data_IF_449425695617
#
_entry.id   IF_449425695617
#
_cell.length_a   1.000
_cell.length_b   1.000
_cell.length_c   1.000
_cell.angle_alpha   90.00
_cell.angle_beta   90.00
_cell.angle_gamma   90.00
#
_symmetry.space_group_name_H-M   'P 1'
#
loop_
_entity.id
_entity.type
_entity.pdbx_description
1 polymer ?
#
# COMPACT_ATOMS: atom_id res chain seq x y z
N UNK A 1 14.25 1.61 -18.19
CA UNK A 1 14.34 2.50 -17.36
C UNK A 1 14.90 2.30 -15.79
N UNK A 2 15.83 2.81 -15.61
CA UNK A 2 16.59 1.95 -13.91
C UNK A 2 15.84 2.30 -12.66
N UNK A 3 15.67 1.85 -11.44
CA UNK A 3 14.82 2.69 -10.15
C UNK A 3 15.54 3.65 -10.10
N UNK A 4 16.70 4.00 -10.01
CA UNK A 4 17.46 5.39 -10.17
C UNK A 4 16.77 6.67 -11.12
N UNK A 5 16.89 6.13 -12.32
CA UNK A 5 16.28 7.26 -13.11
C UNK A 5 14.61 7.23 -13.28
N UNK A 6 13.73 6.50 -12.94
CA UNK A 6 12.56 5.95 -12.16
C UNK A 6 12.48 7.30 -11.13
N UNK A 7 12.70 6.79 -9.86
CA UNK A 7 12.49 7.54 -8.73
C UNK A 7 12.60 9.53 -9.03
N UNK A 8 13.91 9.77 -9.78
CA UNK A 8 14.23 10.92 -10.40
C UNK A 8 13.32 11.27 -11.59
N UNK A 9 12.50 10.62 -12.12
CA UNK A 9 11.45 10.89 -13.01
C UNK A 9 10.18 11.67 -12.27
N UNK A 10 9.50 10.50 -10.94
CA UNK A 10 8.99 10.64 -10.33
C UNK A 10 9.09 11.85 -9.56
N UNK A 11 10.26 12.15 -8.88
CA UNK A 11 10.63 13.45 -8.20
C UNK A 11 10.72 14.70 -9.05
N UNK A 12 10.60 15.09 -10.45
CA UNK A 12 10.79 15.91 -11.05
C UNK A 12 9.23 16.40 -11.18
N UNK A 13 8.17 15.49 -10.86
CA UNK A 13 6.47 15.92 -11.10
C UNK A 13 6.20 16.92 -10.45
N UNK A 14 5.28 17.64 -10.30
CA UNK A 14 4.90 18.78 -9.73
C UNK A 14 2.98 18.94 -10.54
N UNK A 15 2.62 18.76 -9.54
CA UNK A 15 0.94 19.75 -10.02
C UNK A 15 0.04 20.22 -8.77
N UNK A 16 -1.06 21.02 -9.76
CA UNK A 16 -1.44 21.48 -8.13
C UNK A 16 -2.36 20.74 -7.53
N UNK A 17 -2.45 20.88 -6.01
CA UNK A 17 -3.02 20.68 -4.98
C UNK A 17 -2.63 18.80 -4.63
N UNK A 18 -1.29 18.59 -5.11
CA UNK A 18 -1.19 17.33 -5.41
C UNK A 18 0.14 17.12 -4.21
N UNK A 19 0.45 16.40 -3.89
CA UNK A 19 2.02 16.00 -2.98
C UNK A 19 2.44 15.16 -3.06
N UNK A 20 3.55 15.56 -3.81
CA UNK A 20 4.75 14.67 -4.66
C UNK A 20 5.62 13.99 -3.47
N UNK A 21 5.38 12.86 -2.98
CA UNK A 21 6.29 12.64 -1.44
C UNK A 21 7.89 12.52 -2.07
N UNK A 22 7.79 11.92 -3.43
CA UNK A 22 9.92 12.35 -3.29
C UNK A 22 10.32 13.79 -3.92
N UNK A 23 9.49 14.42 -4.06
CA UNK A 23 9.66 15.68 -3.96
C UNK A 23 9.21 16.59 -2.66
N UNK A 24 8.31 16.84 -2.28
CA UNK A 24 7.61 18.03 -1.11
C UNK A 24 8.09 17.56 0.17
N UNK A 25 7.95 18.07 0.74
CA UNK A 25 7.85 18.04 1.76
C UNK A 25 6.93 18.81 3.18
N UNK A 26 6.57 17.99 3.80
CA UNK A 26 5.20 18.75 5.00
C UNK A 26 5.63 19.15 6.05
N UNK A 27 5.29 20.76 6.22
CA UNK A 27 6.36 21.16 6.96
C UNK A 27 5.73 20.85 8.53
N UNK A 28 4.51 20.22 8.91
CA UNK A 28 4.31 19.61 9.83
C UNK A 28 4.47 17.95 10.39
N UNK A 29 4.83 17.44 9.56
CA UNK A 29 5.40 15.82 10.14
C UNK A 29 6.80 15.67 9.16
N UNK A 30 6.86 15.92 8.55
CA UNK A 30 8.68 15.88 7.86
C UNK A 30 9.90 16.00 8.58
N UNK A 31 10.70 15.00 8.18
CA UNK A 31 12.02 15.54 8.77
C UNK A 31 12.40 16.12 7.64
N UNK A 32 13.48 17.27 8.18
CA UNK A 32 14.45 17.91 7.42
C UNK A 32 14.57 17.23 5.75
N UNK A 33 14.92 15.85 5.52
CA UNK A 33 15.66 15.08 4.41
C UNK A 33 14.27 14.17 4.18
N UNK A 34 13.32 14.49 4.24
CA UNK A 34 11.87 13.47 4.24
C UNK A 34 12.11 12.70 2.77
N UNK A 35 11.82 14.00 2.15
CA UNK A 35 11.76 13.66 0.79
C UNK A 35 12.70 12.35 -0.12
N UNK A 36 14.50 13.48 0.30
CA UNK A 36 15.40 12.36 0.26
C UNK A 36 15.11 10.60 1.06
N UNK A 37 14.60 10.31 1.80
CA UNK A 37 14.34 8.92 2.37
C UNK A 37 13.54 8.66 1.75
N UNK A 38 12.50 9.34 1.35
CA UNK A 38 11.40 8.39 0.63
C UNK A 38 11.78 7.92 -0.59
N UNK A 39 12.71 8.86 -1.09
CA UNK A 39 13.81 8.42 -2.67
C UNK A 39 14.37 7.13 -2.61
N UNK A 40 15.12 7.01 -1.30
CA UNK A 40 15.96 5.73 -0.87
C UNK A 40 15.19 4.65 -0.61
N UNK A 41 14.38 4.76 0.19
CA UNK A 41 13.17 4.06 0.23
C UNK A 41 12.55 3.08 -0.95
N UNK A 42 11.91 4.14 -1.53
CA UNK A 42 11.36 3.82 -2.72
C UNK A 42 12.31 3.14 -3.87
N UNK A 43 13.41 3.56 -3.76
CA UNK A 43 14.64 3.32 -4.85
C UNK A 43 15.02 1.77 -4.21
N UNK A 44 15.17 1.62 -2.90
CA UNK A 44 15.15 0.21 -2.74
C UNK A 44 14.08 -1.10 -2.87
N UNK A 45 13.23 -0.63 -3.00
CA UNK A 45 11.85 -1.11 -2.67
C UNK A 45 11.67 -2.16 -4.43
N UNK A 46 12.38 -0.99 -5.38
CA UNK A 46 12.20 -1.42 -6.79
C UNK A 46 13.71 -2.36 -7.05
N UNK A 47 14.72 -1.57 -6.66
CA UNK A 47 16.21 -2.51 -6.21
C UNK A 47 15.69 -4.41 -6.22
N UNK A 48 15.15 -4.23 -5.03
CA UNK A 48 14.73 -5.63 -4.47
C UNK A 48 13.83 -6.27 -5.20
N UNK A 49 12.68 -5.57 -5.57
CA UNK A 49 11.87 -6.38 -6.21
C UNK A 49 12.05 -6.86 -7.91
N UNK A 50 13.55 -6.20 -8.43
CA UNK A 50 13.95 -7.17 -9.76
C UNK A 50 14.97 -7.72 -9.34
N UNK A 51 15.08 -7.67 -8.30
CA UNK A 51 16.48 -8.71 -7.85
C UNK A 51 15.58 -9.97 -7.28
N UNK A 52 14.53 -10.31 -6.58
CA UNK A 52 13.70 -11.54 -6.37
C UNK A 52 12.52 -11.53 -7.51
N UNK A 53 12.99 -11.15 -8.45
CA UNK A 53 11.92 -11.07 -9.83
C UNK A 53 10.09 -11.09 -9.49
N UNK A 54 9.89 -10.31 -8.58
CA UNK A 54 8.66 -10.08 -8.64
C UNK A 54 7.86 -10.59 -9.43
N UNK A 55 6.57 -11.45 -9.99
CA UNK A 55 6.17 -11.60 -10.66
C UNK A 55 4.46 -11.15 -10.37
N UNK A 56 4.31 -10.17 -9.60
CA UNK A 56 2.83 -9.75 -9.87
C UNK A 56 3.49 -8.28 -8.98
N UNK A 57 2.48 -7.52 -9.74
CA UNK A 57 2.02 -5.79 -9.29
C UNK A 57 0.67 -5.40 -8.44
N UNK A 58 0.56 -5.46 -7.32
CA UNK A 58 -0.80 -4.60 -6.71
C UNK A 58 -0.64 -3.21 -6.92
N UNK A 59 -1.80 -2.81 -7.65
CA UNK A 59 -2.21 -1.51 -8.44
C UNK A 59 -3.44 -1.20 -7.41
N UNK A 60 -3.38 0.11 -6.55
CA UNK A 60 -4.79 0.41 -6.26
C UNK A 60 -4.75 2.24 -7.03
N UNK A 61 -5.37 2.73 -6.21
CA UNK A 61 -6.06 3.89 -6.97
C UNK A 61 -5.28 5.09 -6.79
N UNK A 62 -4.90 5.67 -5.85
CA UNK A 62 -3.70 6.87 -5.46
C UNK A 62 -3.08 6.92 -4.31
N UNK A 63 -2.32 7.59 -3.65
CA UNK A 63 -2.08 7.55 -2.29
C UNK A 63 -3.07 8.57 -1.46
N UNK A 64 -3.02 7.35 -0.07
CA UNK A 64 -3.43 8.00 0.74
C UNK A 64 -2.85 9.21 1.86
N UNK A 65 -2.95 10.19 2.44
CA UNK A 65 -2.45 11.15 3.56
C UNK A 65 -1.66 10.52 4.69
N UNK A 66 -2.31 9.44 4.66
CA UNK A 66 -1.57 8.22 6.19
C UNK A 66 -0.88 7.67 5.38
N UNK A 67 -0.98 7.05 4.62
CA UNK A 67 0.13 6.34 3.81
C UNK A 67 1.07 6.13 3.02
N UNK A 68 1.09 5.96 1.99
CA UNK A 68 2.48 5.97 1.24
C UNK A 68 2.75 7.92 0.92
N UNK A 69 1.93 8.53 0.91
CA UNK A 69 2.56 9.63 1.13
C UNK A 69 3.23 10.43 2.39
N UNK A 70 2.94 9.49 3.80
CA UNK A 70 4.24 9.67 4.61
C UNK A 70 5.47 8.96 4.70
N UNK A 71 5.44 7.78 3.61
CA UNK A 71 6.42 6.58 3.73
C UNK A 71 7.26 6.63 2.23
N UNK A 72 6.52 6.97 1.48
CA UNK A 72 7.01 7.11 0.22
C UNK A 72 6.96 5.51 -0.19
N UNK A 73 6.36 4.40 0.29
CA UNK A 73 6.12 3.16 0.15
C UNK A 73 4.63 3.35 -0.78
N UNK A 74 4.61 2.74 -1.17
CA UNK A 74 2.97 2.14 -2.21
C UNK A 74 1.95 1.26 -1.02
N UNK A 75 1.07 1.93 -0.56
CA UNK A 75 0.52 0.92 0.03
C UNK A 75 0.20 0.75 1.58
N UNK A 76 1.76 1.48 2.37
CA UNK A 76 2.46 1.12 3.14
C UNK A 76 2.26 2.31 4.20
N UNK A 77 1.91 1.95 4.56
CA UNK A 77 1.55 3.13 6.21
C UNK A 77 3.22 3.04 7.10
N UNK A 78 3.50 3.77 8.19
CA UNK A 78 4.30 3.99 9.12
C UNK A 78 4.47 2.71 10.00
N UNK A 79 3.36 1.95 10.68
CA UNK A 79 3.18 1.07 11.12
C UNK A 79 4.22 -0.89 10.56
N UNK A 80 3.35 -0.55 9.28
CA UNK A 80 3.76 -1.34 7.77
C UNK A 80 5.52 -1.71 7.40
N UNK A 81 6.17 -0.34 7.76
CA UNK A 81 7.54 -0.10 6.80
C UNK A 81 8.25 -0.90 7.29
N UNK A 82 8.44 -1.75 8.35
CA UNK A 82 9.08 -2.61 9.17
C UNK A 82 8.60 -4.55 8.32
N UNK A 83 7.27 -4.62 7.99
CA UNK A 83 7.51 -5.87 7.14
C UNK A 83 7.17 -5.30 6.15
N UNK A 84 7.32 -4.46 5.51
CA UNK A 84 8.14 -4.74 3.99
C UNK A 84 9.31 -4.40 3.71
N UNK A 85 9.80 -3.79 4.76
CA UNK A 85 11.34 -4.57 4.75
C UNK A 85 11.64 -6.03 4.62
N UNK A 86 10.91 -6.33 5.62
CA UNK A 86 11.20 -8.10 5.82
C UNK A 86 10.57 -8.85 4.56
N UNK A 87 9.50 -8.57 3.87
CA UNK A 87 9.14 -9.07 2.39
C UNK A 87 10.02 -8.64 1.47
N UNK A 88 10.82 -7.70 1.55
CA UNK A 88 11.48 -7.72 0.22
C UNK A 88 12.91 -8.21 0.96
N UNK A 89 13.15 -8.87 1.56
CA UNK A 89 14.54 -9.54 1.89
C UNK A 89 15.30 -8.41 3.27
N UNK A 90 14.66 -7.81 3.41
CA UNK A 90 15.12 -7.10 4.97
C UNK A 90 16.27 -5.40 4.23
N UNK A 91 15.25 -5.32 3.60
CA UNK A 91 16.14 -3.92 3.04
C UNK A 91 15.48 -2.65 4.18
N UNK A 92 16.89 -1.62 4.09
CA UNK A 92 16.39 -0.67 5.14
C UNK A 92 15.62 -0.05 4.23
N UNK A 93 14.43 0.69 4.79
CA UNK A 93 13.37 1.31 4.80
C UNK A 93 12.92 2.36 5.86
N UNK A 94 13.53 4.10 5.69
CA UNK A 94 13.56 4.73 6.72
C UNK A 94 12.35 5.21 7.03
N UNK A 95 11.87 6.02 8.76
CA UNK A 95 10.40 6.75 8.40
C UNK A 95 11.01 7.92 8.35
N UNK A 96 9.96 8.70 7.42
CA UNK A 96 10.77 10.07 6.97
C UNK A 96 10.17 11.29 7.37
N UNK A 97 9.06 11.03 8.26
CA UNK A 97 8.35 11.98 9.35
C UNK A 97 8.79 11.69 10.75
N UNK A 98 7.93 12.80 11.53
CA UNK A 98 8.30 12.81 13.21
C UNK A 98 6.83 12.49 14.00
N UNK A 99 7.34 12.39 15.26
CA UNK A 99 6.40 12.13 16.11
C UNK A 99 6.27 10.37 15.96
N UNK A 100 5.21 10.48 16.55
CA UNK A 100 4.15 9.00 16.79
C UNK A 100 3.59 8.23 14.89
N UNK A 101 4.28 7.00 15.25
CA UNK A 101 3.27 6.68 13.21
C UNK A 101 2.59 6.04 13.42
N UNK A 102 1.67 6.85 12.29
CA UNK A 102 0.54 6.64 11.44
C UNK A 102 -0.43 5.39 10.95
N UNK A 103 -1.19 4.87 11.46
CA UNK A 103 -1.84 3.52 10.65
C UNK A 103 -2.77 4.35 9.66
N UNK A 104 -3.09 3.27 8.88
CA UNK A 104 -3.49 3.16 7.63
C UNK A 104 -4.87 2.30 7.85
N UNK A 105 -5.91 2.58 7.68
CA UNK A 105 -7.26 1.49 7.65
C UNK A 105 -7.02 0.56 6.53
N UNK A 106 -6.72 0.84 4.99
CA UNK A 106 -5.88 0.10 3.90
C UNK A 106 -5.21 -0.75 4.23
N UNK A 107 -3.85 0.62 4.49
CA UNK A 107 -2.39 -0.62 4.24
C UNK A 107 -2.52 -1.72 5.87
N UNK A 108 -3.56 -1.74 6.52
CA UNK A 108 -3.43 -2.66 8.15
C UNK A 108 -3.94 -3.82 7.12
N UNK A 109 -5.19 -3.82 6.40
CA UNK A 109 -6.19 -4.88 5.63
C UNK A 109 -4.79 -5.49 4.47
N UNK A 110 -4.34 -4.58 3.87
CA UNK A 110 -3.14 -5.53 2.67
C UNK A 110 -2.23 -6.07 3.41
N UNK A 111 -1.70 -5.24 4.40
CA UNK A 111 -0.20 -5.98 5.08
C UNK A 111 -0.74 -7.25 5.53
N UNK A 112 -2.32 -7.45 6.59
CA UNK A 112 -2.45 -8.69 6.84
C UNK A 112 -2.27 -9.76 5.80
N UNK A 113 -2.62 -9.46 4.71
CA UNK A 113 -2.64 -10.30 3.61
C UNK A 113 -1.56 -10.62 2.79
N UNK A 114 -0.40 -9.67 2.61
CA UNK A 114 0.45 -9.73 2.53
C UNK A 114 1.32 -10.78 3.40
N UNK A 115 1.21 -10.70 4.63
CA UNK A 115 1.62 -11.35 5.81
C UNK A 115 1.53 -12.88 5.49
N UNK A 116 0.11 -13.18 4.97
CA UNK A 116 -0.07 -14.42 4.85
C UNK A 116 0.25 -15.26 3.22
N UNK A 117 0.79 -14.46 2.52
CA UNK A 117 1.07 -14.56 1.13
C UNK A 117 2.96 -14.70 1.32
N UNK A 118 3.12 -14.12 1.96
CA UNK A 118 4.74 -14.47 2.42
C UNK A 118 5.32 -14.51 1.40
N UNK A 119 5.55 -13.87 0.69
CA UNK A 119 5.93 -13.56 -0.93
C UNK A 119 6.19 -12.39 -1.25
N UNK A 120 7.51 -11.93 -1.94
CA UNK A 120 7.55 -10.30 -2.40
C UNK A 120 6.50 -10.22 -3.37
N UNK A 121 6.21 -8.72 -3.21
CA UNK A 121 4.61 -8.30 -4.24
C UNK A 121 5.68 -6.72 -4.16
N UNK A 122 5.12 -6.16 -5.77
CA UNK A 122 5.72 -4.83 -5.80
C UNK A 122 4.07 -4.26 -5.68
N UNK A 123 4.24 -3.21 -4.61
CA UNK A 123 2.88 -2.29 -4.28
C UNK A 123 3.18 -0.66 -5.33
N UNK A 124 1.69 -0.73 -6.10
CA UNK A 124 1.42 0.60 -6.50
C UNK A 124 0.82 0.97 -6.91
N UNK A 125 0.26 2.29 -7.32
CA UNK A 125 -0.49 3.11 -7.35
C UNK A 125 -1.21 3.98 -9.20
N UNK A 126 -2.06 3.38 -9.41
CA UNK A 126 -2.19 4.14 -10.70
C UNK A 126 -1.86 5.31 -10.60
N UNK A 127 -2.19 6.76 -10.27
CA UNK A 127 -1.65 7.82 -9.68
C UNK A 127 -0.45 7.69 -8.66
N UNK A 128 0.46 8.13 -8.89
CA UNK A 128 1.67 7.66 -8.20
C UNK A 128 1.55 8.69 -6.39
N UNK A 129 0.61 10.03 -6.86
CA UNK A 129 0.89 11.16 -5.65
C UNK A 129 -0.18 10.76 -5.11
N UNK A 130 -0.20 11.99 -3.69
CA UNK A 130 -1.66 12.14 -2.93
C UNK A 130 -2.20 13.46 -3.36
N UNK A 131 -3.81 13.09 -4.36
CA UNK A 131 -4.29 14.44 -4.83
C UNK A 131 -5.04 14.61 -3.27
N UNK A 132 -5.13 16.16 -2.99
CA UNK A 132 -5.79 16.21 -2.12
C UNK A 132 -6.95 17.77 -2.42
N UNK A 133 -7.88 18.20 -1.56
CA UNK A 133 -8.27 19.51 -1.60
C UNK A 133 -7.23 20.60 -1.67
N UNK A 134 -7.76 21.90 -2.51
CA UNK A 134 -6.94 22.47 -2.70
C UNK A 134 -6.37 23.67 -0.96
N UNK A 135 -7.77 23.81 -0.13
CA UNK A 135 -7.76 24.20 0.93
C UNK A 135 -7.36 23.42 1.79
N UNK A 136 -7.30 22.02 1.67
CA UNK A 136 -7.07 20.84 3.06
C UNK A 136 -5.75 19.77 2.17
N UNK A 137 -4.49 20.17 2.30
CA UNK A 137 -3.39 19.38 2.57
C UNK A 137 -3.57 18.05 2.99
N UNK A 138 -4.84 17.65 4.24
CA UNK A 138 -4.36 16.63 4.60
C UNK A 138 -5.88 15.66 4.52
N UNK A 139 -6.42 16.26 3.11
CA UNK A 139 -7.74 15.32 2.67
C UNK A 139 -7.16 14.63 2.15
N UNK A 140 -8.31 13.09 1.68
CA UNK A 140 -7.84 12.66 0.39
C UNK A 140 -9.29 13.14 -0.72
N UNK A 141 -8.73 13.35 -2.12
CA UNK A 141 -9.40 13.20 -3.16
C UNK A 141 -9.33 12.37 -4.12
N UNK A 142 -10.10 11.98 -5.04
CA UNK A 142 -9.76 11.13 -6.11
C UNK A 142 -8.56 12.04 -7.12
N UNK A 143 -7.72 11.17 -7.94
CA UNK A 143 -7.00 11.69 -9.00
C UNK A 143 -7.99 11.95 -10.33
N UNK A 144 -7.77 13.31 -10.57
CA UNK A 144 -8.80 13.53 -12.15
C UNK A 144 -8.20 12.60 -13.35
N UNK A 145 -8.82 12.46 -14.03
CA UNK A 145 -8.47 11.79 -15.46
C UNK A 145 -7.18 12.77 -16.17
N UNK A 146 -6.97 13.95 -15.60
CA UNK A 146 -5.88 14.64 -16.64
C UNK A 146 -4.59 14.19 -16.05
N UNK A 147 -4.85 14.32 -14.33
CA UNK A 147 -3.14 13.50 -13.77
C UNK A 147 -3.14 12.79 -13.74
N UNK A 148 -4.11 11.54 -14.34
CA UNK A 148 -4.00 10.02 -14.14
C UNK A 148 -2.88 10.44 -16.20
N UNK A 149 -3.59 11.00 -16.92
CA UNK A 149 -3.14 10.88 -18.03
C UNK A 149 -1.79 11.22 -17.66
N UNK A 150 -1.30 12.93 -17.29
CA UNK A 150 0.38 13.13 -17.20
C UNK A 150 1.26 11.73 -16.57
N UNK A 151 0.82 11.20 -15.55
CA UNK A 151 1.47 10.27 -14.81
C UNK A 151 1.78 8.67 -15.58
N UNK A 152 0.73 8.72 -16.42
CA UNK A 152 0.73 7.30 -17.12
C UNK A 152 2.23 7.06 -17.40
N UNK A 153 2.94 7.62 -18.40
CA UNK A 153 4.02 7.39 -18.71
C UNK A 153 4.90 6.69 -17.60
N UNK A 154 5.04 7.34 -16.24
CA UNK A 154 5.70 6.34 -15.09
C UNK A 154 5.23 5.19 -14.91
N UNK A 155 4.03 5.05 -14.74
CA UNK A 155 3.23 3.52 -14.69
C UNK A 155 3.82 2.75 -16.28
N UNK A 156 3.58 2.94 -17.44
CA UNK A 156 4.35 2.17 -18.77
C UNK A 156 5.62 1.86 -17.90
N UNK A 157 5.93 2.93 -17.50
CA UNK A 157 7.51 2.57 -17.12
C UNK A 157 8.00 1.54 -16.17
N UNK A 158 7.22 1.54 -14.81
CA UNK A 158 7.34 0.84 -14.16
C UNK A 158 6.72 -0.89 -14.45
N UNK A 159 6.08 -0.96 -15.14
CA UNK A 159 5.57 -2.24 -15.77
C UNK A 159 6.65 -2.90 -16.67
N UNK A 160 7.16 -1.94 -17.40
CA UNK A 160 8.29 -2.14 -18.43
C UNK A 160 9.53 -2.56 -17.95
N UNK A 161 9.44 -1.71 -16.46
CA UNK A 161 11.20 -2.26 -15.88
C UNK A 161 10.84 -3.44 -14.38
N UNK A 162 9.56 -3.97 -14.16
CA UNK A 162 9.11 -5.27 -13.19
C UNK A 162 9.13 -5.93 -14.20
N UNK A 163 8.41 -6.18 -15.34
CA UNK A 163 8.10 -7.05 -16.29
C UNK A 163 7.13 -8.24 -15.07
N UNK A 164 6.35 -7.67 -14.72
CA UNK A 164 5.46 -8.39 -14.16
C UNK A 164 4.31 -9.49 -15.07
N UNK A 165 4.19 -10.76 -14.50
CA UNK A 165 3.38 -12.02 -14.93
C UNK A 165 1.63 -11.58 -15.25
N UNK A 166 1.85 -10.90 -13.99
CA UNK A 166 0.21 -10.14 -13.57
C UNK A 166 0.28 -9.14 -13.12
N UNK A 167 -1.15 -8.25 -13.12
CA UNK A 167 -1.01 -7.07 -12.45
C UNK A 167 -2.15 -7.28 -11.54
N UNK A 168 -2.46 -7.27 -10.47
CA UNK A 168 -3.74 -6.70 -9.60
C UNK A 168 -4.47 -5.64 -9.05
N UNK A 169 -5.00 -5.22 -9.92
CA UNK A 169 -6.31 -4.39 -9.60
C UNK A 169 -6.45 -3.77 -8.04
N UNK A 170 -6.33 -3.04 -7.45
CA UNK A 170 -7.72 -3.31 -6.22
C UNK A 170 -8.71 -2.16 -6.02
N UNK A 171 -9.70 -2.95 -6.34
CA UNK A 171 -10.98 -1.80 -6.88
C UNK A 171 -11.32 -1.29 -8.07
N UNK A 172 -12.44 -0.93 -8.15
CA UNK A 172 -12.93 -0.85 -9.85
C UNK A 172 -12.47 0.25 -10.68
N UNK A 173 -11.71 1.97 -9.83
CA UNK A 173 -11.43 2.76 -10.30
C UNK A 173 -9.73 2.60 -10.94
N UNK A 174 -8.91 1.45 -10.12
CA UNK A 174 -7.55 0.74 -10.26
C UNK A 174 -7.83 0.27 -11.71
N UNK A 175 -8.88 -1.14 -11.84
CA UNK A 175 -9.07 -1.77 -12.95
C UNK A 175 -9.09 -1.05 -14.31
N UNK A 176 -10.25 0.00 -14.06
CA UNK A 176 -10.73 0.56 -15.06
C UNK A 176 -9.41 1.59 -15.63
N UNK A 177 -8.72 2.17 -14.90
CA UNK A 177 -7.59 2.62 -15.27
C UNK A 177 -6.69 1.99 -15.72
N UNK A 178 -5.97 0.54 -16.17
CA UNK A 178 -5.46 -0.11 -16.34
C UNK A 178 -5.62 -0.89 -17.73
N UNK A 179 -7.20 -0.51 -18.08
CA UNK A 179 -7.41 -1.05 -19.03
C UNK A 179 -6.96 -1.05 -20.50
N UNK A 180 -6.28 -1.71 -21.22
CA UNK A 180 -5.39 -1.24 -22.13
C UNK A 180 -4.23 -1.85 -22.11
N UNK A 181 -3.35 -2.32 -20.92
CA UNK A 181 -2.70 -2.92 -20.31
C UNK A 181 -2.16 -4.11 -21.30
N UNK A 182 -1.03 -4.18 -21.65
CA UNK A 182 -0.83 -6.11 -22.30
C UNK A 182 -0.61 -6.97 -21.11
N UNK A 183 -0.54 -6.61 -20.39
CA UNK A 183 -0.15 -7.83 -18.73
C UNK A 183 -1.67 -8.04 -18.26
N UNK A 184 -1.33 -8.97 -18.13
CA UNK A 184 -3.05 -9.96 -17.43
C UNK A 184 -3.27 -8.67 -16.22
N UNK A 185 -4.09 -7.99 -16.47
CA UNK A 185 -4.96 -7.63 -15.04
C UNK A 185 -6.12 -8.18 -14.69
N UNK A 186 -5.37 -8.58 -13.21
CA UNK A 186 -7.23 -9.06 -12.28
C UNK A 186 -7.71 -8.01 -11.66
N UNK A 187 -8.93 -8.03 -11.30
CA UNK A 187 -9.54 -7.08 -10.48
C UNK A 187 -9.95 -7.86 -9.32
N UNK A 188 -9.46 -7.15 -7.77
CA UNK A 188 -9.82 -7.34 -7.02
C UNK A 188 -10.73 -6.41 -6.37
N UNK A 189 -11.82 -6.60 -5.63
CA UNK A 189 -12.52 -5.64 -4.41
C UNK A 189 -11.20 -4.52 -3.53
N UNK A 190 -11.66 -3.47 -3.83
CA UNK A 190 -10.73 -2.46 -2.72
C UNK A 190 -11.55 -2.83 -0.88
N UNK A 191 -10.50 -2.80 0.24
CA UNK A 191 -10.99 -3.35 1.56
C UNK A 191 -11.72 -2.17 1.66
N UNK A 192 -11.86 -1.27 1.40
CA UNK A 192 -12.25 -0.12 2.20
C UNK A 192 -14.25 0.13 1.82
N UNK A 193 -15.37 0.49 2.48
CA UNK A 193 -16.44 0.57 2.06
C UNK A 193 -17.00 -0.98 2.36
N UNK A 194 -16.67 -1.56 3.44
CA UNK A 194 -17.35 -2.55 3.76
C UNK A 194 -16.88 -3.92 2.66
N UNK A 195 -15.68 -3.74 1.74
CA UNK A 195 -15.17 -4.91 0.91
C UNK A 195 -13.92 -5.99 1.79
N UNK A 196 -13.47 -5.27 3.02
CA UNK A 196 -12.50 -6.41 3.36
C UNK A 196 -12.61 -7.79 3.40
N UNK A 197 -13.39 -8.76 3.46
CA UNK A 197 -13.94 -9.60 3.11
C UNK A 197 -13.55 -10.12 1.50
N UNK A 198 -14.48 -9.31 0.77
CA UNK A 198 -13.88 -10.48 -0.69
C UNK A 198 -12.13 -9.55 -1.49
N UNK A 199 -12.17 -8.57 -0.21
CA UNK A 199 -10.22 -8.42 -0.90
C UNK A 199 -9.29 -9.76 -0.37
N UNK A 200 -10.07 -9.89 1.40
CA UNK A 200 -9.28 -11.18 1.60
C UNK A 200 -9.76 -12.14 0.77
N UNK A 201 -10.95 -12.81 0.19
CA UNK A 201 -11.04 -13.99 -0.60
C UNK A 201 -10.33 -13.78 -1.46
N UNK A 202 -10.62 -13.05 -2.40
CA UNK A 202 -10.26 -12.71 -3.66
C UNK A 202 -8.64 -12.81 -3.74
N UNK A 203 -8.07 -12.29 -2.94
CA UNK A 203 -6.24 -12.01 -2.51
C UNK A 203 -6.19 -13.77 -2.18
N UNK A 204 -6.63 -14.93 -1.62
CA UNK A 204 -6.53 -15.81 -1.34
C UNK A 204 -6.53 -16.90 -1.92
N UNK A 205 -7.87 -16.48 -2.41
CA UNK A 205 -8.11 -17.49 -3.58
C UNK A 205 -6.90 -17.57 -5.10
N UNK A 206 -5.74 -16.11 -5.00
CA UNK A 206 -5.65 -15.72 -6.21
C UNK A 206 -4.44 -16.50 -5.94
N UNK A 207 -3.96 -16.26 -4.71
CA UNK A 207 -2.22 -17.01 -4.14
C UNK A 207 -2.32 -18.19 -3.78
N UNK A 208 -3.55 -19.24 -4.07
CA UNK A 208 -3.87 -20.65 -3.65
C UNK A 208 -3.83 -21.23 -1.96
N UNK A 209 -4.09 -20.11 -1.37
CA UNK A 209 -3.70 -19.72 0.23
C UNK A 209 -5.01 -20.49 0.65
N UNK A 210 -5.66 -21.77 1.63
CA UNK A 210 -6.42 -22.29 2.17
C UNK A 210 -6.97 -20.82 3.21
N UNK A 211 -8.31 -21.05 3.21
CA UNK A 211 -8.81 -20.05 4.10
C UNK A 211 -9.18 -20.52 5.41
N UNK A 212 -8.97 -21.72 5.90
CA UNK A 212 -9.15 -22.51 6.86
C UNK A 212 -9.15 -21.52 8.00
N UNK A 213 -10.99 -21.34 8.86
CA UNK A 213 -10.14 -20.34 10.23
C UNK A 213 -9.56 -21.23 11.07
N UNK A 214 -8.42 -19.84 11.53
CA UNK A 214 -7.80 -20.44 12.51
C UNK A 214 -8.70 -20.92 13.91
N UNK A 215 -8.50 -22.43 14.04
CA UNK A 215 -9.69 -22.79 15.19
C UNK A 215 -8.78 -22.05 16.51
N UNK A 216 -9.95 -21.22 17.17
CA UNK A 216 -9.81 -20.46 18.04
C UNK A 216 -10.01 -22.43 18.72
N UNK A 217 -8.60 -22.15 19.76
CA UNK A 217 -8.55 -22.48 20.73
C UNK A 217 -10.01 -22.89 22.10
N UNK A 218 -10.36 -24.32 21.90
CA UNK A 218 -11.80 -24.09 22.65
C UNK A 218 -10.97 -24.36 23.98
N UNK A 219 -11.50 -23.40 24.99
CA UNK A 219 -10.89 -22.70 26.04
C UNK A 219 -11.93 -24.07 26.97
N UNK A 220 -10.76 -25.35 27.36
CA UNK A 220 -11.53 -26.43 27.97
C UNK A 220 -12.17 -26.37 29.22
N UNK A 221 -11.74 -25.08 29.84
CA UNK A 221 -12.69 -24.66 30.78
C UNK A 221 -14.43 -23.18 30.75
N UNK A 222 -15.31 -24.32 31.03
CA UNK A 222 -16.34 -22.96 31.88
C UNK A 222 -16.21 -22.48 32.77
N UNK A 223 -16.47 -21.31 32.83
CA UNK A 223 -16.20 -20.64 34.29
C UNK A 223 -18.02 -21.04 35.20
N UNK A 224 -17.40 -22.05 36.25
CA UNK A 224 -17.94 -22.63 37.25
C UNK A 224 -17.99 -21.16 38.22
N UNK A 225 -18.75 -20.30 38.23
CA UNK A 225 -19.24 -19.27 39.50
C UNK A 225 -20.28 -19.59 39.95
N UNK A 226 -20.08 -19.67 41.34
CA UNK A 226 -21.06 -20.25 42.33
C UNK A 226 -22.23 -18.59 42.17
N UNK A 227 -23.80 -19.36 42.48
CA UNK A 227 -24.71 -18.58 43.38
C UNK A 227 -24.82 -19.25 44.34
N UNK A 228 -23.76 -18.30 45.27
CA UNK A 228 -24.04 -18.20 46.43
C UNK A 228 -24.30 -16.82 47.02
N UNK A 229 -25.29 -16.48 47.36
CA UNK A 229 -26.32 -15.52 48.63
C UNK A 229 -27.64 -15.50 48.09
N UNK A 230 -28.28 -15.89 48.91
CA UNK A 230 -29.99 -15.06 49.61
C UNK A 230 -30.01 -16.13 50.70
N UNK A 231 -29.69 -14.90 51.71
CA UNK A 231 -30.84 -15.84 52.93
C UNK A 231 -30.26 -14.38 53.70
N UNK A 232 -31.00 -13.54 54.07
CA UNK A 232 -31.52 -12.69 55.39
C UNK A 232 -32.85 -12.16 55.15
N UNK A 233 -32.96 -13.08 56.24
CA UNK A 233 -34.24 -12.43 56.70
C UNK A 233 -34.37 -11.96 58.33
#
# INVERSE_FOLDING_TARGET
>A
MTPKTFVSALAAAKLPSVFNPWRDRCSIHDRSDAAARRRSNLRGMLEASLDAQVETIWIARDLGYRGGRRTGVPLTDEVHLTHASALMGGIELERATQGPEVAERTAAIVWQVLGRIGQPVMLWNVFPFHPHDADDPMSNRCHSRAEREESWPLLQALVSMVQPKRIVAIGRDAHLALAGLETEVIAIRHPSYGGQREFKDGMYGLYGIDTDPVVSPELPLRPSYAATARAFA
#
